data_IF_188790838963
#
_entry.id   IF_188790838963
#
_cell.length_a   1.000
_cell.length_b   1.000
_cell.length_c   1.000
_cell.angle_alpha   90.00
_cell.angle_beta   90.00
_cell.angle_gamma   90.00
#
_symmetry.space_group_name_H-M   'P 1'
#
loop_
_entity.id
_entity.type
_entity.pdbx_description
1 polymer ?
#
# COMPACT_ATOMS: atom_id res chain seq x y z
N UNK A 1 -18.89 5.61 -10.49
CA UNK A 1 -18.57 6.77 -9.86
C UNK A 1 -17.41 7.19 -8.97
N UNK A 2 -16.56 7.35 -8.83
CA UNK A 2 -15.60 7.65 -8.14
C UNK A 2 -15.72 8.52 -7.49
N UNK A 3 -15.84 8.31 -6.20
CA UNK A 3 -16.31 9.58 -5.13
C UNK A 3 -15.30 10.32 -4.68
N UNK A 4 -15.09 11.79 -5.73
CA UNK A 4 -14.10 12.32 -5.14
C UNK A 4 -13.71 13.10 -3.99
N UNK A 5 -12.85 12.38 -3.24
CA UNK A 5 -12.58 12.67 -2.35
C UNK A 5 -12.38 14.21 -1.66
N UNK A 6 -13.03 15.09 -0.57
CA UNK A 6 -13.29 16.37 -0.35
C UNK A 6 -11.77 16.33 0.32
N UNK A 7 -11.36 17.20 -0.25
CA UNK A 7 -9.60 17.74 0.73
C UNK A 7 -10.03 18.94 1.53
N UNK A 8 -9.29 18.61 2.87
CA UNK A 8 -9.48 19.51 3.88
C UNK A 8 -8.61 20.07 4.18
N UNK A 9 -8.04 21.54 4.72
CA UNK A 9 -7.11 22.40 4.64
C UNK A 9 -7.04 21.78 6.21
N UNK A 10 -5.48 21.42 6.58
CA UNK A 10 -4.95 20.84 8.09
C UNK A 10 -3.68 21.69 7.82
N UNK A 11 -3.65 22.16 9.05
CA UNK A 11 -1.63 23.01 9.11
C UNK A 11 -1.27 21.98 10.20
N UNK A 12 -0.17 22.32 9.96
CA UNK A 12 0.86 21.28 10.55
C UNK A 12 2.62 22.21 10.62
N UNK A 13 3.32 21.79 11.86
CA UNK A 13 4.61 22.51 12.33
C UNK A 13 5.58 21.71 11.44
N UNK A 14 6.17 21.58 10.08
CA UNK A 14 7.30 20.87 9.89
C UNK A 14 8.63 22.12 10.20
N UNK A 15 10.14 21.45 10.46
CA UNK A 15 11.13 21.74 10.06
C UNK A 15 11.12 22.65 9.28
N UNK A 16 11.91 24.09 9.58
CA UNK A 16 12.06 24.91 8.21
C UNK A 16 13.23 24.31 7.02
N UNK A 17 13.98 23.09 7.34
CA UNK A 17 14.93 22.56 6.24
C UNK A 17 14.30 22.01 5.37
N UNK A 18 12.87 21.27 5.80
CA UNK A 18 12.21 20.35 5.01
C UNK A 18 11.19 21.12 4.17
N UNK A 19 10.92 22.33 4.69
CA UNK A 19 10.00 23.56 3.87
C UNK A 19 11.13 23.79 2.75
N UNK A 20 12.32 24.28 3.20
CA UNK A 20 13.28 24.74 2.30
C UNK A 20 13.12 23.84 0.89
N UNK A 21 13.58 22.40 1.32
CA UNK A 21 13.56 21.27 0.49
C UNK A 21 12.42 21.21 -0.29
N UNK A 22 11.45 21.26 0.22
CA UNK A 22 10.24 21.42 -0.79
C UNK A 22 10.09 21.95 -1.74
N UNK A 23 10.37 23.30 -1.75
CA UNK A 23 10.19 24.51 -2.55
C UNK A 23 11.43 24.10 -3.54
N UNK A 24 12.47 23.75 -3.21
CA UNK A 24 13.28 23.34 -4.19
C UNK A 24 12.79 22.44 -4.98
N UNK A 25 12.23 21.73 -4.42
CA UNK A 25 11.59 20.56 -5.31
C UNK A 25 10.98 20.71 -6.19
N UNK A 26 10.31 22.08 -5.97
CA UNK A 26 8.25 22.25 -7.06
C UNK A 26 9.30 23.23 -7.46
N UNK A 27 10.32 24.41 -7.12
CA UNK A 27 11.21 25.28 -8.19
C UNK A 27 11.86 24.58 -9.22
N UNK A 28 12.59 22.95 -8.88
CA UNK A 28 12.85 22.00 -9.83
C UNK A 28 11.80 21.55 -10.64
N UNK A 29 10.35 21.93 -10.91
CA UNK A 29 9.40 21.13 -11.43
C UNK A 29 9.45 19.68 -11.46
N UNK A 30 10.48 19.30 -10.39
CA UNK A 30 10.01 17.37 -10.17
C UNK A 30 9.00 17.28 -9.40
N UNK A 31 8.37 18.16 -8.85
CA UNK A 31 7.16 17.64 -7.97
C UNK A 31 6.23 18.61 -8.49
N UNK A 32 4.61 18.36 -8.49
CA UNK A 32 3.46 19.49 -9.22
C UNK A 32 3.45 20.16 -8.11
N UNK A 33 3.57 20.17 -6.87
CA UNK A 33 2.95 20.83 -5.24
C UNK A 33 3.79 20.19 -4.56
N UNK A 34 4.00 21.25 -3.26
CA UNK A 34 4.21 20.91 -1.83
C UNK A 34 3.08 20.02 -1.40
N UNK A 35 1.76 20.41 -1.80
CA UNK A 35 0.15 19.71 -1.03
C UNK A 35 0.67 18.04 -1.84
N UNK A 36 0.73 17.95 -3.03
CA UNK A 36 0.93 16.65 -3.74
C UNK A 36 1.55 15.67 -3.11
N UNK A 37 3.29 16.47 -2.81
CA UNK A 37 4.40 15.71 -1.88
C UNK A 37 3.51 15.76 -0.39
N UNK A 38 3.21 16.27 0.14
CA UNK A 38 2.39 15.59 1.84
C UNK A 38 1.30 14.73 1.45
N UNK A 39 0.82 14.90 0.33
CA UNK A 39 0.28 14.00 0.57
C UNK A 39 -0.06 12.39 0.71
N UNK A 40 1.12 12.34 -0.49
CA UNK A 40 1.55 11.12 -1.32
C UNK A 40 2.91 10.87 0.42
N UNK A 41 3.45 11.78 0.57
CA UNK A 41 4.39 11.40 1.42
C UNK A 41 3.42 10.48 3.04
N UNK A 42 2.49 10.97 3.45
CA UNK A 42 1.16 10.76 4.13
C UNK A 42 0.62 9.51 3.92
N UNK A 43 0.02 8.98 2.59
CA UNK A 43 -0.58 7.85 2.29
C UNK A 43 0.40 6.77 2.18
N UNK A 44 1.81 7.23 1.59
CA UNK A 44 2.80 6.28 1.99
C UNK A 44 2.77 5.87 3.37
N UNK A 45 3.14 6.80 4.42
CA UNK A 45 3.35 6.55 5.68
C UNK A 45 2.42 5.91 6.42
N UNK A 46 0.94 5.62 6.04
CA UNK A 46 -0.16 5.20 6.48
C UNK A 46 0.10 3.24 5.66
N UNK A 47 -0.14 3.78 4.30
CA UNK A 47 0.33 2.45 3.88
C UNK A 47 1.68 1.26 4.54
N UNK A 48 3.03 2.04 5.36
CA UNK A 48 4.01 1.44 5.76
C UNK A 48 3.70 0.73 6.89
N UNK A 49 2.28 1.47 7.62
CA UNK A 49 1.93 0.89 9.10
C UNK A 49 1.24 -0.17 9.04
N UNK A 50 -0.12 0.33 8.10
CA UNK A 50 -0.48 -0.85 7.59
C UNK A 50 -0.18 -2.25 7.26
N UNK A 51 0.86 -2.03 6.74
CA UNK A 51 1.88 -3.29 5.93
C UNK A 51 2.78 -4.26 7.21
N UNK A 52 3.19 -3.17 8.08
CA UNK A 52 3.42 -3.80 9.41
C UNK A 52 2.77 -4.28 10.40
N UNK A 53 1.42 -3.84 10.15
CA UNK A 53 1.14 -4.39 11.00
C UNK A 53 0.07 -5.40 10.39
N UNK A 54 0.46 -6.00 9.24
CA UNK A 54 -0.61 -7.31 8.51
C UNK A 54 0.59 -8.33 8.98
N UNK A 55 1.90 -7.85 8.67
CA UNK A 55 2.85 -9.03 8.72
C UNK A 55 3.11 -9.65 10.12
N UNK A 56 3.20 -8.41 10.86
CA UNK A 56 2.95 -8.94 11.94
C UNK A 56 1.41 -9.87 12.33
N UNK A 57 0.72 -9.75 12.13
CA UNK A 57 -0.91 -10.48 12.42
C UNK A 57 -0.41 -11.66 11.38
N UNK A 58 0.40 -11.84 10.38
CA UNK A 58 0.35 -12.89 9.47
C UNK A 58 1.46 -14.11 9.86
N UNK A 59 2.33 -13.14 10.94
CA UNK A 59 3.43 -13.92 11.51
C UNK A 59 2.62 -14.73 12.73
N UNK A 60 1.89 -13.81 13.86
CA UNK A 60 1.22 -14.64 14.43
C UNK A 60 0.13 -16.00 13.93
N UNK A 61 -0.37 -15.91 12.85
CA UNK A 61 -1.57 -16.48 12.27
C UNK A 61 -0.58 -17.54 11.45
N UNK A 62 0.84 -17.34 10.85
CA UNK A 62 1.50 -18.77 11.08
C UNK A 62 1.87 -19.39 11.97
N UNK A 63 1.90 -19.27 12.78
CA UNK A 63 1.81 -20.26 14.37
C UNK A 63 0.55 -21.19 14.72
N UNK A 64 -0.34 -20.81 14.09
CA UNK A 64 -1.78 -21.41 14.45
C UNK A 64 -1.58 -22.83 13.24
N UNK A 65 -1.46 -23.71 13.65
CA UNK A 65 -1.97 -24.95 13.12
C UNK A 65 -3.52 -24.96 12.43
N UNK A 66 -4.90 -24.30 13.23
CA UNK A 66 -5.66 -24.10 12.51
C UNK A 66 -5.61 -23.40 11.26
N UNK A 67 -4.92 -21.98 11.41
CA UNK A 67 -4.90 -21.14 10.04
C UNK A 67 -4.41 -21.91 8.89
N UNK A 68 -3.08 -22.77 9.38
CA UNK A 68 -2.41 -23.37 8.24
C UNK A 68 -3.18 -24.21 7.05
N UNK A 69 -4.45 -25.30 8.30
CA UNK A 69 -5.40 -26.23 7.43
C UNK A 69 -5.84 -25.22 6.79
N UNK A 70 -6.73 -23.92 6.79
CA UNK A 70 -7.91 -23.64 6.39
C UNK A 70 -6.80 -22.91 5.28
N UNK A 71 -5.59 -22.63 5.29
CA UNK A 71 -4.94 -22.31 3.55
C UNK A 71 -4.57 -23.21 3.13
N UNK A 72 -4.49 -24.41 3.36
CA UNK A 72 -4.58 -25.68 2.71
C UNK A 72 -5.50 -26.00 1.85
N UNK A 73 -6.71 -26.20 2.67
CA UNK A 73 -8.16 -26.21 2.52
C UNK A 73 -8.40 -25.66 1.25
N UNK A 74 -8.29 -23.96 1.43
CA UNK A 74 -8.54 -23.10 0.19
C UNK A 74 -7.57 -23.13 -1.04
N UNK A 75 -6.03 -23.70 -1.08
CA UNK A 75 -5.48 -24.28 -2.06
C UNK A 75 -5.91 -25.43 -2.98
N UNK A 76 -5.95 -25.88 -1.86
CA UNK A 76 -6.90 -27.56 -2.76
C UNK A 76 -8.46 -27.25 -2.92
N UNK A 77 -9.03 -26.94 -2.66
CA UNK A 77 -10.22 -26.23 -3.35
C UNK A 77 -10.28 -25.35 -5.02
N UNK A 78 -9.21 -24.63 -4.93
CA UNK A 78 -8.82 -24.02 -6.25
C UNK A 78 -8.06 -24.60 -7.26
N UNK A 79 -7.03 -25.69 -6.27
CA UNK A 79 -6.35 -26.02 -7.39
C UNK A 79 -6.32 -26.76 -8.65
N UNK A 80 -8.01 -26.94 -8.93
CA UNK A 80 -7.92 -27.83 -10.42
C UNK A 80 -8.39 -25.93 -11.50
N UNK A 81 -9.00 -24.98 -10.77
CA UNK A 81 -9.36 -23.81 -11.75
C UNK A 81 -8.19 -23.16 -11.79
N UNK A 82 -7.22 -22.91 -11.25
CA UNK A 82 -5.69 -22.51 -11.24
C UNK A 82 -4.28 -23.44 -12.21
N UNK A 83 -4.83 -24.58 -11.84
CA UNK A 83 -4.18 -25.84 -13.58
C UNK A 83 -5.09 -25.52 -14.88
N UNK A 84 -6.03 -25.84 -14.92
CA UNK A 84 -6.87 -25.02 -15.85
C UNK A 84 -6.81 -23.33 -16.28
N UNK A 85 -6.53 -22.57 -15.90
CA UNK A 85 -6.14 -20.97 -16.08
C UNK A 85 -4.53 -21.29 -16.32
N UNK A 86 -3.55 -21.69 -16.14
CA UNK A 86 -2.07 -21.88 -16.15
C UNK A 86 -2.01 -22.66 -17.83
N UNK A 87 -3.31 -23.53 -18.30
CA UNK A 87 -3.23 -24.42 -19.49
C UNK A 87 -3.77 -23.17 -20.76
N UNK A 88 -4.62 -21.75 -20.00
CA UNK A 88 -5.23 -21.46 -21.32
C UNK A 88 -4.32 -19.95 -21.43
N UNK A 89 -3.13 -19.40 -20.51
CA UNK A 89 -2.81 -18.15 -20.76
C UNK A 89 -1.65 -18.57 -21.20
N UNK A 90 -0.82 -18.25 -22.37
CA UNK A 90 0.25 -18.11 -23.39
C UNK A 90 1.47 -17.91 -22.53
N UNK A 91 2.65 -18.41 -23.26
CA UNK A 91 4.10 -17.73 -22.06
C UNK A 91 4.44 -16.52 -23.03
N UNK A 92 4.32 -15.62 -22.22
CA UNK A 92 5.07 -14.49 -22.82
C UNK A 92 6.19 -14.04 -23.56
#
# INVERSE_FOLDING_TARGET
>A
MAEQEKLKKVTFALPESVLHRLRELVAEKRVSSANAVVREAVEEYIIRIEREEFARSMAEAAKDPEFIRDIREADDSFRDSDAETAKMTPPW
#
